data_IF_472187135816
#
_entry.id   IF_472187135816
#
_cell.length_a   1.000
_cell.length_b   1.000
_cell.length_c   1.000
_cell.angle_alpha   90.00
_cell.angle_beta   90.00
_cell.angle_gamma   90.00
#
_symmetry.space_group_name_H-M   'P 1'
#
loop_
_entity.id
_entity.type
_entity.pdbx_description
1 polymer ?
#
# COMPACT_ATOMS: atom_id res chain seq x y z
N UNK A 1 -4.84 20.20 -19.22
CA UNK A 1 -5.38 18.95 -19.70
C UNK A 1 -6.29 19.11 -20.74
N UNK A 2 -7.39 19.32 -21.12
CA UNK A 2 -7.71 19.42 -22.38
C UNK A 2 -6.48 19.58 -23.55
N UNK A 3 -5.84 20.43 -23.59
CA UNK A 3 -4.59 20.07 -24.45
C UNK A 3 -3.72 18.62 -24.60
N UNK A 4 -3.47 17.88 -23.51
CA UNK A 4 -2.89 16.76 -23.12
C UNK A 4 -3.27 16.20 -23.83
N UNK A 5 -5.17 16.02 -23.66
CA UNK A 5 -5.99 15.40 -23.81
C UNK A 5 -6.12 14.56 -25.12
N UNK A 6 -5.92 16.16 -26.45
CA UNK A 6 -6.16 16.40 -27.30
C UNK A 6 -5.03 15.67 -28.22
N UNK A 7 -3.61 15.83 -27.16
CA UNK A 7 -2.40 15.28 -27.83
C UNK A 7 -2.38 13.72 -27.81
N UNK A 8 -2.37 12.81 -26.89
CA UNK A 8 -2.76 11.98 -26.90
C UNK A 8 -3.76 11.22 -27.72
N UNK A 9 -4.86 11.95 -27.83
CA UNK A 9 -5.93 11.05 -28.85
C UNK A 9 -5.49 11.39 -30.09
N UNK A 10 -4.77 12.54 -30.67
CA UNK A 10 -3.71 12.96 -32.17
C UNK A 10 -2.68 11.36 -31.91
N UNK A 11 -1.66 11.46 -30.97
CA UNK A 11 -0.64 10.32 -30.89
C UNK A 11 -1.65 8.55 -30.96
N UNK A 12 -2.96 8.75 -31.07
CA UNK A 12 -3.88 7.44 -30.86
C UNK A 12 -4.03 7.09 -32.29
N UNK A 13 -4.63 7.96 -32.48
CA UNK A 13 -5.02 8.49 -34.33
C UNK A 13 -3.57 7.95 -35.11
N UNK A 14 -2.65 8.81 -34.89
CA UNK A 14 -1.41 8.53 -35.88
C UNK A 14 -1.37 6.98 -35.60
N UNK A 15 -0.90 6.43 -34.11
CA UNK A 15 -0.11 5.19 -34.43
C UNK A 15 -1.22 4.03 -34.91
N UNK A 16 -2.66 4.21 -34.74
CA UNK A 16 -3.80 3.32 -35.64
C UNK A 16 -3.16 3.16 -37.24
N UNK A 17 -3.28 4.91 -37.70
CA UNK A 17 -3.11 5.10 -39.12
C UNK A 17 -2.08 4.21 -39.12
N UNK A 18 -0.63 4.05 -39.03
CA UNK A 18 0.62 3.72 -39.22
C UNK A 18 0.45 1.95 -38.68
N UNK A 19 -0.01 1.55 -38.36
CA UNK A 19 -0.83 0.06 -37.45
C UNK A 19 -0.99 -0.27 -38.80
N UNK A 20 -2.64 0.11 -39.57
CA UNK A 20 -2.92 -0.22 -40.66
C UNK A 20 -2.68 -0.23 -41.97
N UNK A 21 -1.13 0.12 -42.03
CA UNK A 21 -0.04 0.41 -43.67
C UNK A 21 0.61 -0.89 -43.10
N UNK A 22 1.50 -1.55 -41.60
CA UNK A 22 2.03 -2.28 -41.66
C UNK A 22 1.40 -3.66 -41.21
N UNK A 23 0.48 -4.19 -40.71
CA UNK A 23 -0.24 -5.22 -40.65
C UNK A 23 -2.01 -5.81 -41.55
N UNK A 24 -1.74 -6.78 -41.75
CA UNK A 24 -3.41 -7.24 -42.27
C UNK A 24 -4.15 -7.61 -41.10
N UNK A 25 -4.47 -6.04 -40.63
CA UNK A 25 -5.84 -5.94 -39.93
C UNK A 25 -6.87 -4.91 -41.13
N UNK A 26 -8.13 -5.35 -40.75
CA UNK A 26 -8.68 -3.90 -41.59
C UNK A 26 -9.29 -2.71 -41.79
N UNK A 27 -8.18 -2.08 -42.83
CA UNK A 27 -8.63 -0.57 -42.90
C UNK A 27 -9.86 -0.03 -42.86
N UNK A 28 -10.54 -0.35 -43.07
CA UNK A 28 -12.23 0.16 -42.50
C UNK A 28 -12.40 -0.11 -41.03
N UNK A 29 -11.81 -0.38 -40.27
CA UNK A 29 -12.20 -0.75 -39.07
C UNK A 29 -11.06 0.27 -38.06
N UNK A 30 -9.97 0.24 -38.87
CA UNK A 30 -8.46 1.42 -38.14
C UNK A 30 -9.23 2.91 -38.57
N UNK A 31 -10.33 3.06 -39.59
CA UNK A 31 -10.58 4.57 -39.57
C UNK A 31 -11.70 4.31 -39.04
N UNK A 32 -12.88 3.75 -38.85
CA UNK A 32 -13.99 4.05 -37.64
C UNK A 32 -13.67 4.09 -36.33
N UNK A 33 -12.09 3.14 -36.02
CA UNK A 33 -11.48 3.72 -34.66
C UNK A 33 -11.13 5.18 -34.47
N UNK A 34 -10.36 5.41 -35.42
CA UNK A 34 -9.62 6.92 -35.43
C UNK A 34 -10.81 8.21 -35.73
N UNK A 35 -11.69 7.57 -36.28
CA UNK A 35 -13.28 9.06 -36.69
C UNK A 35 -13.96 8.63 -35.18
N UNK A 36 -14.10 7.54 -34.42
CA UNK A 36 -15.16 7.83 -33.20
C UNK A 36 -14.20 8.34 -31.79
N UNK A 37 -13.07 8.33 -32.15
CA UNK A 37 -12.28 8.80 -30.98
C UNK A 37 -12.61 9.95 -30.82
N UNK A 38 -13.12 10.56 -29.67
CA UNK A 38 -13.59 12.08 -28.88
C UNK A 38 -12.56 12.53 -28.29
N UNK A 39 -12.11 14.27 -28.52
CA UNK A 39 -11.26 14.79 -27.84
C UNK A 39 -11.57 15.35 -26.46
N UNK A 40 -13.09 14.97 -26.68
CA UNK A 40 -13.95 16.27 -25.59
C UNK A 40 -14.51 15.07 -24.39
N UNK A 41 -14.17 13.42 -24.98
CA UNK A 41 -14.77 12.41 -24.02
C UNK A 41 -14.41 12.32 -23.05
N UNK A 42 -14.46 12.03 -21.70
CA UNK A 42 -13.98 11.56 -20.11
C UNK A 42 -12.92 10.29 -20.86
N UNK A 43 -11.64 10.53 -20.79
CA UNK A 43 -10.90 9.91 -20.99
C UNK A 43 -10.22 8.40 -19.79
N UNK A 44 -10.30 7.92 -19.33
CA UNK A 44 -9.97 6.76 -18.93
C UNK A 44 -9.00 6.08 -19.30
N UNK A 45 -7.72 6.01 -18.67
CA UNK A 45 -6.61 4.94 -19.02
C UNK A 45 -6.59 4.15 -18.01
N UNK A 46 -6.30 2.69 -18.12
CA UNK A 46 -5.43 1.64 -17.82
C UNK A 46 -4.64 0.90 -18.38
N UNK A 47 -3.35 1.66 -17.72
CA UNK A 47 -1.89 0.80 -18.13
C UNK A 47 -1.02 0.47 -17.38
N UNK A 48 -1.02 -0.81 -17.61
CA UNK A 48 0.09 -1.64 -16.47
C UNK A 48 0.30 -2.90 -16.94
N UNK A 49 1.76 -4.02 -16.80
CA UNK A 49 1.97 -5.35 -16.51
C UNK A 49 0.01 -6.09 -16.82
N UNK A 50 -0.18 -6.53 -17.37
CA UNK A 50 -1.25 -7.93 -17.14
C UNK A 50 -1.26 -8.62 -16.22
N UNK A 51 -1.63 -9.12 -15.72
CA UNK A 51 -1.51 -9.73 -14.69
C UNK A 51 -3.20 -10.40 -13.63
N UNK A 52 -3.90 -11.69 -13.51
CA UNK A 52 -4.51 -11.71 -13.20
C UNK A 52 -5.31 -10.78 -11.79
N UNK A 53 -4.45 -10.98 -10.73
CA UNK A 53 -4.74 -10.11 -9.68
C UNK A 53 -4.68 -8.32 -9.36
N UNK A 54 -4.55 -8.42 -11.17
CA UNK A 54 -4.74 -6.54 -11.50
C UNK A 54 -6.00 -6.06 -11.96
N UNK A 55 -7.07 -7.42 -12.01
CA UNK A 55 -8.72 -7.65 -12.24
C UNK A 55 -9.03 -6.35 -13.55
N UNK A 56 -7.83 -6.42 -14.45
CA UNK A 56 -8.41 -5.69 -15.76
C UNK A 56 -9.87 -6.07 -15.88
N UNK A 57 -10.34 -7.04 -15.78
CA UNK A 57 -11.80 -7.90 -16.43
C UNK A 57 -12.93 -7.43 -15.59
N UNK A 58 -12.51 -6.38 -14.76
CA UNK A 58 -13.75 -5.77 -13.94
C UNK A 58 -14.86 -4.87 -14.68
N UNK A 59 -14.01 -4.07 -15.51
CA UNK A 59 -15.01 -3.59 -16.56
C UNK A 59 -15.70 -3.73 -17.20
N UNK A 60 -15.57 -5.07 -17.67
CA UNK A 60 -15.75 -6.17 -18.51
C UNK A 60 -17.19 -7.15 -17.96
N UNK A 61 -17.97 -6.95 -16.69
CA UNK A 61 -18.39 -8.03 -16.10
C UNK A 61 -19.85 -7.92 -16.59
N UNK A 62 -20.35 -6.61 -16.65
CA UNK A 62 -21.46 -5.93 -17.10
C UNK A 62 -21.29 -5.38 -18.51
N UNK A 63 -21.41 -6.03 -20.01
CA UNK A 63 -21.34 -4.92 -21.26
C UNK A 63 -22.31 -4.50 -21.40
N UNK A 64 -23.43 -4.35 -21.24
CA UNK A 64 -24.85 -4.10 -21.28
C UNK A 64 -24.51 -2.58 -20.70
N UNK A 65 -24.50 -2.29 -19.67
CA UNK A 65 -24.02 -1.18 -18.71
C UNK A 65 -22.85 -0.22 -19.14
N UNK A 66 -21.82 -1.31 -19.57
CA UNK A 66 -20.16 -0.43 -20.21
C UNK A 66 -20.83 0.36 -21.32
N UNK A 67 -21.74 -0.13 -22.14
CA UNK A 67 -22.28 -0.18 -23.52
C UNK A 67 -23.18 1.28 -23.55
N UNK A 68 -24.34 1.57 -22.72
CA UNK A 68 -24.69 2.39 -21.90
C UNK A 68 -23.98 3.93 -21.65
N UNK A 69 -22.82 3.50 -20.92
CA UNK A 69 -22.15 4.32 -20.18
C UNK A 69 -21.14 5.03 -21.70
N UNK A 70 -20.72 4.19 -21.94
CA UNK A 70 -19.53 4.66 -23.47
C UNK A 70 -20.36 5.31 -24.75
N UNK A 71 -21.74 4.87 -24.88
CA UNK A 71 -22.44 5.38 -26.17
C UNK A 71 -23.16 6.63 -25.75
N UNK A 72 -23.45 7.02 -24.75
CA UNK A 72 -23.84 8.27 -23.97
C UNK A 72 -23.50 9.76 -24.77
N UNK A 73 -24.70 9.98 -25.76
CA UNK A 73 -24.13 11.23 -26.82
C UNK A 73 -23.86 12.71 -26.00
N UNK A 74 -24.50 12.57 -25.29
CA UNK A 74 -23.93 13.92 -24.56
C UNK A 74 -22.92 14.14 -23.95
N UNK A 75 -22.71 12.12 -23.19
CA UNK A 75 -21.58 12.52 -21.64
C UNK A 75 -20.64 11.50 -22.41
N UNK A 76 -20.13 11.48 -23.66
CA UNK A 76 -19.39 10.29 -23.98
C UNK A 76 -18.16 9.72 -23.14
N UNK A 77 -17.82 8.29 -22.78
CA UNK A 77 -16.75 8.20 -22.05
C UNK A 77 -15.92 7.23 -23.28
N UNK A 78 -14.40 7.02 -22.97
CA UNK A 78 -13.88 6.52 -23.45
C UNK A 78 -12.66 5.69 -22.64
N UNK A 79 -12.36 4.56 -22.64
CA UNK A 79 -10.96 3.60 -22.24
C UNK A 79 -9.79 3.53 -22.96
N UNK A 80 -8.45 3.80 -22.63
CA UNK A 80 -7.38 3.43 -23.14
C UNK A 80 -6.95 2.39 -22.45
N UNK A 81 -6.80 1.16 -22.65
CA UNK A 81 -6.01 0.02 -22.38
C UNK A 81 -4.35 0.34 -22.83
N UNK A 82 -3.16 -0.06 -22.29
CA UNK A 82 -2.34 -0.47 -22.55
C UNK A 82 -1.57 -1.13 -21.85
N UNK A 83 -0.46 -2.10 -22.31
CA UNK A 83 0.42 -3.07 -21.20
C UNK A 83 0.90 -4.45 -22.15
N UNK A 84 1.90 -5.12 -21.52
CA UNK A 84 2.30 -6.60 -21.58
C UNK A 84 1.99 -7.66 -20.75
N UNK A 85 1.56 -9.11 -20.89
CA UNK A 85 1.59 -9.79 -20.43
C UNK A 85 3.31 -10.18 -20.15
N UNK A 86 3.32 -11.48 -19.48
CA UNK A 86 4.99 -11.89 -19.41
C UNK A 86 4.49 -13.32 -20.45
N UNK A 87 5.27 -13.66 -21.23
CA UNK A 87 5.38 -14.51 -22.24
C UNK A 87 4.69 -15.82 -21.93
N UNK A 88 5.08 -16.44 -20.19
CA UNK A 88 5.01 -17.27 -19.79
C UNK A 88 3.25 -17.07 -19.11
N UNK A 89 3.24 -16.01 -19.00
CA UNK A 89 1.56 -15.75 -18.18
C UNK A 89 0.67 -15.87 -19.08
N UNK A 90 0.53 -17.01 -19.67
CA UNK A 90 -1.37 -17.17 -19.98
C UNK A 90 -2.44 -16.41 -19.89
N UNK A 91 -2.78 -16.69 -18.64
CA UNK A 91 -3.63 -16.08 -17.43
C UNK A 91 -4.07 -14.22 -17.85
N UNK A 92 -2.73 -13.88 -18.28
CA UNK A 92 -2.44 -12.67 -18.51
C UNK A 92 -2.59 -12.06 -19.76
N UNK A 93 -2.18 -13.14 -21.08
CA UNK A 93 -2.47 -13.02 -21.99
C UNK A 93 -3.74 -12.98 -22.77
N UNK A 94 -4.27 -13.53 -21.81
CA UNK A 94 -6.08 -14.13 -22.58
C UNK A 94 -6.83 -12.48 -21.86
N UNK A 95 -6.36 -11.97 -20.84
CA UNK A 95 -7.07 -11.26 -20.61
C UNK A 95 -6.85 -10.00 -21.71
N UNK A 96 -5.52 -9.67 -21.87
CA UNK A 96 -5.46 -9.30 -23.15
C UNK A 96 -6.13 -9.26 -24.54
N UNK A 97 -6.34 -10.56 -25.25
CA UNK A 97 -7.06 -10.78 -25.75
C UNK A 97 -8.47 -10.62 -25.84
N UNK A 98 -9.32 -10.89 -24.78
CA UNK A 98 -10.66 -10.32 -24.04
C UNK A 98 -11.16 -9.49 -24.38
N UNK A 99 -10.03 -7.88 -23.99
CA UNK A 99 -10.02 -6.74 -24.14
C UNK A 99 -10.04 -6.49 -25.56
N UNK A 100 -9.06 -7.30 -25.95
CA UNK A 100 -9.79 -7.06 -27.98
C UNK A 100 -10.45 -7.39 -28.46
N UNK A 101 -10.92 -8.30 -28.28
CA UNK A 101 -12.27 -9.15 -28.65
C UNK A 101 -13.16 -7.91 -28.18
N UNK A 102 -13.73 -7.81 -27.27
CA UNK A 102 -14.49 -6.89 -26.85
C UNK A 102 -14.37 -5.06 -27.62
N UNK A 103 -13.24 -4.96 -27.60
CA UNK A 103 -12.67 -3.57 -28.23
C UNK A 103 -13.41 -3.68 -29.82
N UNK A 104 -13.59 -4.94 -30.21
CA UNK A 104 -14.01 -5.02 -31.68
C UNK A 104 -15.29 -5.46 -31.72
N UNK A 105 -16.32 -4.96 -30.91
CA UNK A 105 -17.30 -5.42 -31.08
C UNK A 105 -18.48 -3.43 -31.46
N UNK A 106 -19.25 -3.94 -32.11
CA UNK A 106 -20.04 -2.77 -32.62
C UNK A 106 -20.11 -1.66 -32.00
N UNK A 107 -20.62 -1.92 -30.87
CA UNK A 107 -20.92 -1.20 -29.74
C UNK A 107 -20.12 -0.54 -29.02
N UNK A 108 -18.21 -0.64 -29.48
CA UNK A 108 -17.17 -0.44 -28.64
C UNK A 108 -16.23 -0.01 -29.53
N UNK A 109 -16.51 0.03 -31.00
CA UNK A 109 -15.34 0.67 -31.67
C UNK A 109 -15.44 2.03 -31.06
N UNK A 110 -13.70 2.26 -31.06
CA UNK A 110 -13.08 3.89 -30.78
C UNK A 110 -13.90 4.16 -29.45
N UNK A 111 -14.45 3.29 -28.61
CA UNK A 111 -14.74 3.31 -27.03
C UNK A 111 -13.67 2.94 -26.25
N UNK A 112 -13.47 2.02 -26.62
CA UNK A 112 -12.26 0.66 -25.80
C UNK A 112 -11.40 0.69 -27.13
N UNK A 113 -10.44 1.05 -26.27
CA UNK A 113 -9.02 0.91 -27.40
C UNK A 113 -7.65 0.62 -26.92
N UNK A 114 -7.24 -0.30 -27.46
CA UNK A 114 -6.09 -1.50 -26.68
C UNK A 114 -5.01 -0.74 -27.53
N UNK A 115 -4.14 -0.26 -26.90
CA UNK A 115 -2.55 0.56 -27.13
C UNK A 115 -1.52 -0.87 -26.96
N UNK A 116 -1.04 -1.51 -27.96
CA UNK A 116 -0.08 -2.33 -27.94
C UNK A 116 1.28 -1.60 -27.20
N UNK A 117 2.79 -1.94 -27.11
CA UNK A 117 3.81 -1.61 -26.89
C UNK A 117 3.85 -0.65 -25.74
N UNK A 118 3.49 -0.80 -24.43
CA UNK A 118 3.69 -0.07 -23.92
C UNK A 118 4.99 0.23 -23.33
N UNK A 119 5.42 1.20 -23.02
CA UNK A 119 6.98 1.91 -23.16
C UNK A 119 6.82 2.90 -21.97
N UNK A 120 7.95 3.63 -21.72
CA UNK A 120 8.19 4.75 -21.17
C UNK A 120 7.74 5.95 -22.00
N UNK A 121 7.83 6.06 -23.17
CA UNK A 121 6.90 6.72 -24.39
C UNK A 121 5.65 7.30 -24.43
N UNK A 122 4.86 6.12 -23.81
CA UNK A 122 3.86 5.40 -24.22
C UNK A 122 2.96 5.93 -22.47
N UNK A 123 3.60 6.04 -21.70
CA UNK A 123 3.14 6.06 -20.42
C UNK A 123 3.68 7.19 -20.13
N UNK A 124 4.33 8.22 -20.79
CA UNK A 124 4.60 9.84 -20.15
C UNK A 124 3.36 10.66 -21.48
N UNK A 125 2.87 10.14 -22.09
CA UNK A 125 1.57 10.62 -23.21
C UNK A 125 0.14 9.83 -22.09
N UNK A 126 0.45 8.59 -21.69
CA UNK A 126 -1.23 8.25 -20.97
C UNK A 126 -1.10 9.24 -20.08
N UNK A 127 -0.20 8.90 -19.22
CA UNK A 127 -0.31 10.15 -17.74
C UNK A 127 -0.08 11.44 -17.66
N UNK A 128 -0.16 12.36 -18.77
CA UNK A 128 -0.50 13.47 -18.72
C UNK A 128 -1.87 13.45 -19.50
N UNK A 129 -2.10 12.33 -20.63
CA UNK A 129 -3.53 12.64 -21.37
C UNK A 129 -5.00 12.23 -21.04
N UNK A 130 -4.69 11.01 -20.40
CA UNK A 130 -6.05 10.68 -19.27
C UNK A 130 -6.27 11.60 -18.53
N UNK A 131 -7.63 11.58 -17.86
CA UNK A 131 -8.49 12.32 -17.13
C UNK A 131 -8.49 11.36 -15.91
N UNK A 132 -8.70 10.22 -15.68
CA UNK A 132 -8.37 9.41 -14.78
C UNK A 132 -7.61 8.60 -14.74
N UNK A 133 -6.72 7.96 -14.37
CA UNK A 133 -5.95 6.54 -14.16
C UNK A 133 -6.81 5.56 -13.04
N UNK A 134 -6.98 4.01 -13.93
CA UNK A 134 -8.10 3.21 -13.29
C UNK A 134 -6.97 2.04 -12.74
N UNK A 135 -7.13 1.78 -11.45
CA UNK A 135 -6.18 0.65 -11.10
C UNK A 135 -7.78 0.18 -10.20
N UNK A 136 -7.51 -1.59 -10.88
CA UNK A 136 -8.95 -2.56 -9.97
C UNK A 136 -7.90 -3.60 -9.18
N UNK A 137 -6.78 -3.57 -8.52
CA UNK A 137 -6.19 -4.50 -8.31
C UNK A 137 -6.56 -5.33 -6.74
N UNK A 138 -6.33 -6.48 -6.79
CA UNK A 138 -7.11 -7.55 -5.94
C UNK A 138 -6.72 -7.31 -4.42
N UNK A 139 -7.19 -6.96 -3.18
CA UNK A 139 -6.43 -6.38 -1.98
C UNK A 139 -5.74 -7.61 -1.32
N UNK A 140 -5.10 -7.57 -1.02
CA UNK A 140 -4.24 -6.78 -0.51
C UNK A 140 -2.80 -7.21 -1.31
N UNK A 141 -3.07 -7.53 -2.60
CA UNK A 141 -2.15 -7.76 -3.52
C UNK A 141 -1.17 -6.67 -3.99
N UNK A 142 -1.48 -5.28 -4.12
CA UNK A 142 -0.75 -4.66 -4.39
C UNK A 142 0.38 -4.01 -3.11
N UNK A 143 1.33 -4.26 -3.06
CA UNK A 143 2.49 -3.46 -2.22
C UNK A 143 2.13 -1.88 -2.14
N UNK A 144 1.87 -1.45 -3.66
CA UNK A 144 2.49 0.18 -3.58
C UNK A 144 1.73 0.54 -5.12
N UNK A 145 2.38 0.76 -5.97
CA UNK A 145 2.48 1.10 -7.52
C UNK A 145 2.43 2.41 -7.70
N UNK A 146 3.61 2.82 -8.62
CA UNK A 146 4.06 3.71 -8.75
C UNK A 146 3.79 4.80 -10.00
N UNK A 147 2.42 4.03 -11.04
CA UNK A 147 1.95 4.52 -12.22
C UNK A 147 0.64 5.36 -11.86
N UNK A 148 0.09 5.34 -10.26
CA UNK A 148 -1.06 6.61 -9.96
C UNK A 148 -0.11 7.50 -9.64
N UNK A 149 0.94 7.89 -9.00
CA UNK A 149 1.93 8.28 -8.31
C UNK A 149 2.09 9.44 -9.55
N UNK A 150 2.95 8.78 -11.03
CA UNK A 150 3.00 9.42 -11.92
C UNK A 150 1.91 10.32 -12.56
N UNK A 151 0.99 9.40 -12.22
CA UNK A 151 -0.91 10.09 -12.85
C UNK A 151 -0.97 11.45 -12.18
N UNK A 152 -1.19 11.48 -11.00
CA UNK A 152 -1.41 12.49 -9.87
C UNK A 152 -0.40 13.45 -10.15
N UNK A 153 0.62 13.47 -10.42
CA UNK A 153 2.06 14.54 -10.23
C UNK A 153 1.35 15.13 -11.92
N UNK A 154 0.93 14.45 -12.75
CA UNK A 154 0.27 15.15 -13.86
C UNK A 154 -0.91 15.74 -14.16
N UNK A 155 -1.80 15.81 -12.39
CA UNK A 155 -3.28 15.94 -12.70
C UNK A 155 -4.35 15.61 -13.21
N UNK A 156 -3.88 14.17 -13.28
CA UNK A 156 -4.93 13.11 -13.69
C UNK A 156 -5.54 12.36 -12.11
N UNK A 157 -6.32 12.30 -12.22
CA UNK A 157 -7.12 11.80 -11.16
C UNK A 157 -6.83 10.66 -10.96
N UNK A 158 -7.02 9.51 -9.89
CA UNK A 158 -6.71 8.36 -9.55
C UNK A 158 -8.26 7.85 -9.17
N UNK A 159 -8.67 6.51 -10.05
CA UNK A 159 -9.56 5.92 -9.08
C UNK A 159 -9.35 4.63 -9.05
N UNK A 160 -9.16 3.91 -7.76
CA UNK A 160 -8.54 2.84 -7.68
C UNK A 160 -9.31 1.82 -5.85
N UNK A 161 -8.86 0.77 -5.71
CA UNK A 161 -9.16 0.49 -4.73
C UNK A 161 -8.11 0.85 -3.67
N UNK A 162 -8.33 0.89 -2.12
CA UNK A 162 -7.57 1.35 -1.33
C UNK A 162 -7.06 0.20 -0.88
N UNK A 163 -5.88 -0.11 -1.64
CA UNK A 163 -4.68 -0.89 -2.13
C UNK A 163 -3.67 -0.17 -2.12
N UNK A 164 -2.36 -0.78 -1.96
CA UNK A 164 -0.83 -0.12 -2.12
C UNK A 164 -1.15 1.21 -1.74
N UNK A 165 -0.32 2.12 -2.99
CA UNK A 165 -0.23 3.63 -3.00
C UNK A 165 -1.18 4.46 -2.12
N UNK A 166 -2.23 3.64 -2.75
CA UNK A 166 -3.82 4.50 -2.63
C UNK A 166 -4.57 4.70 -1.46
N UNK A 167 -3.98 3.23 -0.88
CA UNK A 167 -4.52 3.23 0.64
C UNK A 167 -3.47 4.39 2.07
N UNK A 168 -2.46 4.58 1.33
CA UNK A 168 -1.93 6.20 1.99
C UNK A 168 -2.33 7.37 1.15
N UNK A 169 -2.32 7.28 -0.04
CA UNK A 169 -2.24 8.58 -0.89
C UNK A 169 -3.90 8.98 -0.89
N UNK A 170 -5.05 8.38 -0.93
CA UNK A 170 -6.25 8.56 -0.95
C UNK A 170 -6.97 10.18 -0.11
N UNK A 171 -7.33 11.05 -0.68
CA UNK A 171 -8.16 12.11 -0.52
C UNK A 171 -9.55 12.29 -0.81
N UNK A 172 -10.45 12.94 0.22
CA UNK A 172 -11.59 12.95 0.08
C UNK A 172 -11.53 14.11 -0.97
N UNK A 173 -12.52 13.94 -2.37
CA UNK A 173 -12.01 15.08 -3.45
C UNK A 173 -10.73 15.33 -4.13
N UNK A 174 -10.16 13.76 -4.29
CA UNK A 174 -8.81 14.16 -5.35
C UNK A 174 -8.63 12.64 -5.93
N UNK A 175 -10.19 12.14 -6.06
CA UNK A 175 -9.91 11.08 -7.12
C UNK A 175 -11.03 10.23 -5.97
N UNK A 176 -11.52 8.77 -6.69
CA UNK A 176 -11.94 7.80 -6.25
C UNK A 176 -11.55 6.22 -5.68
N UNK A 177 -12.69 5.92 -4.72
CA UNK A 177 -11.82 4.73 -4.16
C UNK A 177 -12.72 3.61 -4.07
N UNK A 178 -12.47 2.61 -3.92
CA UNK A 178 -13.05 1.09 -3.64
C UNK A 178 -12.51 0.62 -2.11
N UNK A 179 -13.50 0.43 -0.89
CA UNK A 179 -13.18 0.51 0.30
C UNK A 179 -12.00 -0.86 0.25
N UNK A 180 -11.05 -0.38 1.40
CA UNK A 180 -10.32 -1.57 1.91
C UNK A 180 -10.76 -3.12 2.41
N UNK A 181 -11.96 -2.93 2.93
CA UNK A 181 -12.29 -3.93 3.52
C UNK A 181 -13.39 -4.63 2.78
N UNK A 182 -12.81 -6.23 2.94
CA UNK A 182 -13.87 -6.90 2.26
C UNK A 182 -15.23 -7.34 2.53
N UNK A 183 -16.36 -7.25 1.83
CA UNK A 183 -17.53 -7.70 2.31
C UNK A 183 -17.71 -8.84 2.18
N UNK A 184 -16.80 -9.91 1.36
CA UNK A 184 -17.26 -11.36 1.03
C UNK A 184 -16.07 -12.12 1.17
N UNK A 185 -15.54 -13.09 1.22
CA UNK A 185 -14.18 -14.17 1.30
C UNK A 185 -14.12 -14.38 0.40
N UNK A 186 -15.34 -15.04 -0.90
CA UNK A 186 -15.19 -15.48 -1.65
C UNK A 186 -15.08 -14.31 -2.74
N UNK A 187 -14.16 -14.61 -3.70
CA UNK A 187 -13.50 -13.60 -4.62
C UNK A 187 -14.22 -12.60 -5.67
N UNK A 188 -14.81 -13.81 -6.46
CA UNK A 188 -15.94 -14.03 -7.33
C UNK A 188 -16.83 -12.74 -6.86
N UNK A 189 -17.55 -13.01 -5.89
CA UNK A 189 -18.71 -12.28 -5.12
C UNK A 189 -18.19 -10.93 -5.16
N UNK A 190 -16.83 -11.07 -4.03
CA UNK A 190 -16.41 -9.61 -4.09
C UNK A 190 -16.11 -9.00 -5.55
N UNK A 191 -15.85 -9.20 -6.52
CA UNK A 191 -15.65 -8.79 -7.58
C UNK A 191 -16.71 -8.56 -8.08
N UNK A 192 -17.74 -8.97 -8.01
CA UNK A 192 -19.58 -8.70 -8.76
C UNK A 192 -19.83 -7.43 -7.67
N UNK A 193 -19.45 -6.96 -6.36
CA UNK A 193 -19.70 -5.99 -5.26
C UNK A 193 -18.71 -4.91 -6.22
N UNK A 194 -17.50 -4.63 -6.26
CA UNK A 194 -16.08 -4.05 -7.12
C UNK A 194 -16.88 -3.73 -8.41
N UNK A 195 -17.37 -4.73 -9.31
CA UNK A 195 -17.81 -4.21 -10.42
C UNK A 195 -18.85 -2.98 -10.51
N UNK A 196 -20.00 -3.34 -9.81
CA UNK A 196 -21.21 -2.71 -9.37
C UNK A 196 -21.13 -1.12 -8.73
N UNK A 197 -19.86 -1.42 -7.74
CA UNK A 197 -19.38 0.34 -7.32
C UNK A 197 -18.22 0.75 -8.13
N UNK A 198 -17.94 0.39 -9.67
CA UNK A 198 -17.16 1.11 -10.44
C UNK A 198 -18.17 1.68 -11.25
N UNK A 199 -19.36 1.14 -11.86
CA UNK A 199 -20.44 1.46 -12.54
C UNK A 199 -20.94 2.62 -11.98
N UNK A 200 -21.52 2.43 -10.26
CA UNK A 200 -22.34 3.25 -9.88
C UNK A 200 -21.69 4.93 -9.74
N UNK A 201 -20.05 4.55 -9.41
CA UNK A 201 -19.33 5.69 -8.94
C UNK A 201 -19.10 6.71 -10.02
N UNK A 202 -19.23 5.46 -11.41
CA UNK A 202 -19.17 6.06 -12.90
C UNK A 202 -20.16 7.18 -13.36
N UNK A 203 -21.46 6.32 -13.36
CA UNK A 203 -22.03 7.14 -13.64
C UNK A 203 -23.06 8.05 -12.92
N UNK A 204 -23.01 8.19 -11.21
CA UNK A 204 -23.80 8.55 -10.85
C UNK A 204 -22.49 10.19 -10.27
N UNK A 205 -21.47 9.74 -10.40
CA UNK A 205 -20.59 10.57 -9.85
C UNK A 205 -19.69 11.31 -10.66
N UNK A 206 -18.45 10.42 -10.95
CA UNK A 206 -17.52 10.57 -12.24
C UNK A 206 -17.45 11.38 -13.55
N UNK A 207 -18.53 10.84 -14.06
CA UNK A 207 -19.05 11.40 -15.24
C UNK A 207 -20.05 13.02 -15.48
N UNK A 208 -20.65 12.73 -14.29
CA UNK A 208 -21.48 13.93 -13.88
C UNK A 208 -20.48 15.05 -13.89
N UNK A 209 -19.63 14.64 -12.98
CA UNK A 209 -18.20 15.86 -12.54
C UNK A 209 -17.92 16.49 -13.71
N UNK A 210 -17.62 15.55 -14.24
CA UNK A 210 -16.42 15.44 -15.64
C UNK A 210 -17.48 16.52 -16.61
N UNK A 211 -18.76 16.37 -16.85
CA UNK A 211 -19.23 17.30 -17.77
C UNK A 211 -20.21 18.03 -17.01
N UNK A 212 -20.52 18.35 -15.89
CA UNK A 212 -21.28 19.66 -15.30
C UNK A 212 -19.92 20.66 -15.78
N UNK A 213 -20.68 22.00 -16.41
CA UNK A 213 -20.49 23.48 -16.26
C UNK A 213 -20.77 24.19 -15.76
N UNK A 214 -20.00 25.31 -15.89
CA UNK A 214 -20.98 26.22 -15.00
C UNK A 214 -21.18 27.66 -16.06
N UNK A 215 -21.24 28.88 -15.74
CA UNK A 215 -22.02 29.96 -17.04
C UNK A 215 -20.60 30.41 -17.65
N UNK A 216 -19.39 29.54 -17.12
CA UNK A 216 -18.04 30.33 -18.18
C UNK A 216 -17.71 29.00 -18.56
N UNK A 217 -18.51 27.78 -18.76
CA UNK A 217 -17.98 26.86 -19.72
C UNK A 217 -16.45 26.31 -18.66
N UNK A 218 -16.62 26.58 -17.48
CA UNK A 218 -15.76 25.73 -16.52
C UNK A 218 -16.52 24.36 -15.18
N UNK A 219 -15.79 23.21 -16.13
CA UNK A 219 -15.91 22.04 -14.86
C UNK A 219 -15.41 22.38 -13.38
N UNK A 220 -16.07 23.41 -12.54
CA UNK A 220 -15.51 23.84 -11.10
C UNK A 220 -15.08 22.68 -10.24
N UNK A 221 -16.04 21.56 -10.45
CA UNK A 221 -15.77 20.48 -9.32
C UNK A 221 -14.53 19.48 -9.65
N UNK A 222 -14.57 19.45 -11.05
CA UNK A 222 -13.69 18.45 -11.79
C UNK A 222 -12.13 19.32 -11.69
N UNK A 223 -11.96 20.74 -12.17
CA UNK A 223 -10.81 21.33 -11.78
C UNK A 223 -10.65 21.62 -10.56
N UNK A 224 -11.32 21.74 -9.60
CA UNK A 224 -10.94 21.34 -7.75
C UNK A 224 -10.57 20.05 -7.33
N UNK A 225 -11.19 19.32 -8.00
CA UNK A 225 -10.71 18.02 -7.77
C UNK A 225 -8.93 17.67 -8.53
N UNK A 226 -8.34 17.86 -9.62
CA UNK A 226 -7.43 18.36 -9.87
C UNK A 226 -6.79 19.37 -9.20
N UNK A 227 -7.10 20.32 -8.87
CA UNK A 227 -6.23 20.67 -7.75
C UNK A 227 -5.82 20.02 -6.67
N UNK A 228 -6.86 20.22 -6.08
CA UNK A 228 -6.17 18.86 -4.45
C UNK A 228 -5.90 17.71 -5.08
N UNK A 229 -5.75 16.80 -6.01
CA UNK A 229 -4.60 15.87 -5.93
C UNK A 229 -3.44 16.43 -6.07
N UNK A 230 -3.35 17.52 -6.97
CA UNK A 230 -1.84 18.34 -7.23
C UNK A 230 -1.78 18.70 -5.95
N UNK A 231 -2.32 19.38 -5.08
CA UNK A 231 -1.73 20.17 -3.90
C UNK A 231 -1.67 19.25 -2.78
N UNK A 232 -2.53 18.08 -2.23
CA UNK A 232 -2.86 17.67 -1.43
C UNK A 232 -2.24 16.13 -1.29
N UNK A 233 -1.75 15.42 -2.53
CA UNK A 233 -1.76 13.98 -2.88
C UNK A 233 0.15 13.99 -3.68
N UNK A 234 0.18 14.61 -4.56
CA UNK A 234 1.37 14.48 -4.98
C UNK A 234 2.28 14.98 -4.64
N UNK A 235 2.63 15.47 -3.74
CA UNK A 235 3.73 16.17 -2.85
C UNK A 235 4.24 14.91 -1.89
N UNK A 236 3.36 13.89 -1.27
CA UNK A 236 3.34 13.27 -0.57
C UNK A 236 4.45 11.76 -1.12
N UNK A 237 4.03 11.51 -2.61
CA UNK A 237 5.04 10.93 -3.10
C UNK A 237 5.56 11.20 -4.10
N UNK A 238 6.71 12.18 -3.63
CA UNK A 238 7.82 12.00 -4.25
C UNK A 238 9.03 11.21 -3.91
N UNK A 239 9.83 11.03 -5.08
CA UNK A 239 11.25 10.37 -4.87
C UNK A 239 11.93 11.57 -4.09
N UNK A 240 12.13 12.10 -3.82
CA UNK A 240 12.99 13.46 -2.97
C UNK A 240 12.98 13.14 -1.32
N UNK A 241 11.64 13.16 -1.34
CA UNK A 241 10.85 12.28 0.14
C UNK A 241 11.64 11.16 0.30
N UNK A 242 11.27 10.10 -0.59
CA UNK A 242 11.77 9.16 -0.52
C UNK A 242 12.71 9.05 0.35
N UNK A 243 14.13 9.26 -0.76
CA UNK A 243 15.22 9.53 -0.92
C UNK A 243 15.57 9.74 0.89
N UNK A 244 15.06 11.10 1.35
CA UNK A 244 15.50 11.68 2.37
C UNK A 244 14.72 10.65 3.48
N UNK A 245 13.40 10.01 3.85
CA UNK A 245 13.08 9.39 4.39
C UNK A 245 14.13 7.99 4.71
N UNK A 246 14.75 7.72 3.16
CA UNK A 246 15.57 6.62 3.41
C UNK A 246 16.83 6.65 4.54
N UNK A 247 17.66 7.72 4.07
CA UNK A 247 18.88 8.69 4.41
C UNK A 247 18.35 8.71 5.68
N UNK A 248 17.66 9.65 6.17
CA UNK A 248 17.20 9.88 8.06
C UNK A 248 17.44 8.45 8.90
N UNK A 249 16.44 7.77 8.07
CA UNK A 249 16.13 6.32 9.01
C UNK A 249 16.72 5.34 9.23
N UNK A 250 17.63 4.92 8.00
CA UNK A 250 18.22 4.10 7.74
C UNK A 250 19.97 4.61 7.32
N UNK A 251 20.56 5.29 6.27
CA UNK A 251 21.91 5.30 5.66
C UNK A 251 22.44 6.22 6.66
N UNK A 252 21.87 7.23 7.46
CA UNK A 252 22.82 7.83 8.32
C UNK A 252 23.12 6.99 9.41
N UNK A 253 22.14 6.14 9.93
CA UNK A 253 21.86 5.72 10.96
C UNK A 253 23.39 4.70 11.21
N UNK A 254 22.99 3.79 9.97
CA UNK A 254 24.48 2.99 9.04
C UNK A 254 25.62 3.43 9.58
N UNK A 255 25.67 4.73 8.40
CA UNK A 255 27.02 5.21 8.35
C UNK A 255 27.59 5.78 10.00
N UNK A 256 26.95 6.57 10.83
CA UNK A 256 27.39 6.82 11.91
C UNK A 256 27.90 5.11 12.95
N UNK A 257 27.07 4.62 12.83
CA UNK A 257 27.23 3.23 13.09
C UNK A 257 28.51 2.60 12.61
N UNK A 258 28.47 2.21 11.73
CA UNK A 258 29.87 2.03 11.09
C UNK A 258 30.92 2.33 11.51
N UNK A 259 30.69 4.26 11.43
CA UNK A 259 32.26 4.24 12.15
C UNK A 259 32.82 4.20 13.42
N UNK A 260 31.46 4.50 14.52
CA UNK A 260 31.72 3.81 15.62
C UNK A 260 32.43 2.81 15.97
N UNK A 261 31.98 1.43 14.68
CA UNK A 261 32.28 0.10 14.87
C UNK A 261 33.69 0.19 14.61
N UNK A 262 34.44 0.96 13.92
CA UNK A 262 35.75 1.17 13.24
C UNK A 262 36.63 1.99 13.85
N UNK A 263 36.28 2.60 14.72
CA UNK A 263 37.32 3.50 16.20
C UNK A 263 38.21 2.34 16.31
N UNK A 264 38.89 2.92 16.92
CA UNK A 264 40.07 2.28 18.19
C UNK A 264 40.19 0.71 17.65
N UNK A 265 40.36 0.29 16.44
CA UNK A 265 40.72 -1.37 15.68
C UNK A 265 40.07 -2.20 16.08
N UNK A 266 39.17 -1.98 15.51
CA UNK A 266 37.75 -2.44 15.99
C UNK A 266 37.26 -3.02 17.34
N UNK A 267 37.58 -2.55 18.33
CA UNK A 267 37.74 -3.01 19.85
C UNK A 267 35.69 -2.89 20.06
N UNK A 268 34.94 -1.92 19.96
CA UNK A 268 33.59 -2.27 20.25
C UNK A 268 32.96 -3.47 20.01
N UNK A 269 33.37 -4.23 18.32
CA UNK A 269 33.03 -5.34 17.22
C UNK A 269 33.60 -6.18 18.42
N UNK A 270 34.72 -6.39 18.69
CA UNK A 270 35.33 -7.49 19.83
C UNK A 270 34.93 -7.55 20.75
N UNK A 271 34.83 -6.22 21.67
CA UNK A 271 34.07 -6.20 23.10
C UNK A 271 32.54 -7.29 22.93
N UNK A 272 32.07 -6.44 21.81
CA UNK A 272 30.53 -7.49 21.81
C UNK A 272 30.31 -8.77 21.20
N UNK A 273 31.31 -9.32 20.72
CA UNK A 273 31.42 -10.94 20.52
C UNK A 273 32.07 -11.59 21.86
N UNK A 274 32.96 -10.74 22.06
CA UNK A 274 33.04 -11.55 23.51
C UNK A 274 31.47 -11.74 24.92
N UNK A 275 31.04 -10.67 24.67
CA UNK A 275 29.75 -10.21 25.64
C UNK A 275 28.81 -11.07 24.64
N UNK A 276 28.54 -11.56 23.51
CA UNK A 276 27.31 -12.59 23.08
C UNK A 276 27.67 -13.88 23.14
N UNK A 277 29.27 -14.34 23.48
CA UNK A 277 29.77 -15.45 23.74
C UNK A 277 29.28 -15.65 24.82
N UNK A 278 29.61 -14.95 26.17
CA UNK A 278 29.24 -15.00 27.40
C UNK A 278 28.58 -15.16 27.83
N UNK A 279 27.29 -14.32 27.11
CA UNK A 279 25.33 -14.43 27.38
C UNK A 279 25.11 -15.84 26.73
N UNK A 280 26.15 -16.25 25.68
CA UNK A 280 25.05 -18.07 25.33
C UNK A 280 25.54 -18.65 26.09
N UNK A 281 26.73 -18.85 26.58
CA UNK A 281 27.06 -19.83 28.09
C UNK A 281 25.98 -19.86 29.20
N UNK A 282 25.65 -18.38 29.71
CA UNK A 282 25.15 -18.34 30.88
C UNK A 282 23.42 -18.44 30.05
N UNK A 283 22.83 -18.16 29.61
CA UNK A 283 21.67 -18.20 29.18
C UNK A 283 20.62 -18.88 29.59
N UNK A 284 21.15 -20.04 28.91
CA UNK A 284 20.33 -21.32 29.27
C UNK A 284 19.83 -21.71 31.33
N UNK A 285 20.72 -20.87 32.10
CA UNK A 285 21.27 -21.27 33.24
C UNK A 285 20.50 -20.17 34.30
N UNK A 286 20.38 -18.89 33.57
CA UNK A 286 19.25 -18.12 34.03
C UNK A 286 18.16 -18.50 34.96
N UNK A 287 17.60 -18.24 36.16
CA UNK A 287 16.46 -18.74 36.51
C UNK A 287 15.44 -17.69 37.11
N UNK A 288 14.41 -17.77 36.97
CA UNK A 288 12.87 -17.08 37.91
C UNK A 288 13.04 -17.60 38.79
N UNK A 289 13.46 -16.93 39.78
CA UNK A 289 13.09 -17.38 41.63
C UNK A 289 11.63 -16.75 41.55
N UNK A 290 10.99 -15.89 41.67
CA UNK A 290 9.86 -15.31 42.06
C UNK A 290 9.59 -14.02 40.88
N UNK A 291 8.31 -14.17 40.93
CA UNK A 291 7.37 -13.45 40.03
C UNK A 291 6.43 -12.99 40.30
N UNK A 292 5.84 -11.76 40.82
CA UNK A 292 4.57 -11.07 41.31
C UNK A 292 3.99 -9.90 40.13
N UNK A 293 3.10 -10.65 39.79
CA UNK A 293 2.23 -9.89 38.72
C UNK A 293 0.74 -9.77 38.79
N UNK A 294 -0.21 -8.69 38.50
CA UNK A 294 -1.58 -8.46 39.10
C UNK A 294 -2.15 -9.61 37.95
N UNK A 295 -2.89 -10.50 38.82
CA UNK A 295 -3.95 -11.43 38.12
C UNK A 295 -4.79 -11.30 36.51
N UNK A 296 -4.62 -10.76 36.02
CA UNK A 296 -5.37 -10.62 34.97
C UNK A 296 -6.96 -11.77 34.06
N UNK A 297 -6.37 -12.84 34.82
CA UNK A 297 -7.76 -13.76 34.99
C UNK A 297 -8.56 -13.65 36.43
N UNK A 298 -8.12 -12.64 36.92
CA UNK A 298 -9.08 -12.72 38.43
C UNK A 298 -9.13 -11.32 38.85
N UNK A 299 -8.12 -10.74 38.52
CA UNK A 299 -8.48 -9.00 39.17
C UNK A 299 -8.73 -7.75 37.55
N UNK A 300 -10.22 -7.25 37.36
CA UNK A 300 -10.17 -6.51 36.89
C UNK A 300 -9.71 -5.30 36.92
N UNK A 301 -8.44 -4.66 35.83
CA UNK A 301 -7.97 -3.72 35.69
C UNK A 301 -8.53 -2.69 35.65
N UNK A 302 -8.62 -1.48 36.02
CA UNK A 302 -9.06 -0.56 36.47
C UNK A 302 -8.86 0.71 36.07
N UNK A 303 -8.84 1.90 34.60
CA UNK A 303 -8.21 2.54 34.01
C UNK A 303 -8.08 3.41 34.86
N UNK A 304 -6.54 4.21 34.95
CA UNK A 304 -6.57 5.38 35.37
C UNK A 304 -5.34 4.70 37.05
N UNK A 305 -5.92 3.22 36.94
CA UNK A 305 -4.89 2.95 38.63
C UNK A 305 -3.87 2.73 37.88
N UNK A 306 -2.65 2.42 38.90
CA UNK A 306 -0.93 1.93 38.71
C UNK A 306 -1.19 0.70 39.20
N UNK A 307 -0.37 -0.32 38.47
CA UNK A 307 -0.46 -1.71 38.87
C UNK A 307 1.61 -1.87 38.76
N UNK A 308 1.42 -2.48 39.59
CA UNK A 308 3.05 -3.02 40.10
C UNK A 308 3.67 -4.63 39.71
N UNK A 309 4.49 -4.41 38.97
CA UNK A 309 4.73 -5.79 38.78
C UNK A 309 6.25 -6.17 38.52
N UNK A 310 6.85 -7.47 39.42
CA UNK A 310 7.97 -7.65 39.94
C UNK A 310 8.55 -8.95 39.65
N UNK A 311 9.94 -9.12 38.93
CA UNK A 311 10.33 -10.14 38.86
C UNK A 311 11.94 -10.34 39.35
N UNK A 312 12.23 -11.18 39.96
CA UNK A 312 13.41 -11.70 40.33
C UNK A 312 14.05 -12.82 39.61
N UNK A 313 15.37 -12.26 39.34
CA UNK A 313 16.12 -13.48 38.31
C UNK A 313 17.49 -13.95 39.10
N UNK A 314 17.65 -14.94 39.45
CA UNK A 314 19.22 -15.84 39.42
C UNK A 314 19.93 -15.27 37.89
N UNK A 315 20.72 -14.32 37.49
CA UNK A 315 21.60 -14.35 36.36
C UNK A 315 22.77 -15.05 35.94
N UNK A 316 23.04 -15.89 36.88
CA UNK A 316 24.01 -16.76 36.87
C UNK A 316 25.37 -16.23 36.07
N UNK A 317 26.07 -15.49 37.11
CA UNK A 317 27.04 -13.88 37.54
C UNK A 317 27.44 -13.30 35.76
N UNK A 318 25.68 -12.86 35.48
CA UNK A 318 25.80 -11.94 34.44
C UNK A 318 25.02 -10.64 35.11
N UNK A 319 25.42 -9.45 34.41
CA UNK A 319 25.19 -8.03 35.20
C UNK A 319 23.98 -7.96 35.01
N UNK A 320 22.77 -7.51 35.46
CA UNK A 320 21.84 -6.73 36.04
C UNK A 320 21.66 -6.20 34.61
N UNK A 321 22.45 -4.92 34.00
CA UNK A 321 22.75 -4.71 33.02
C UNK A 321 22.33 -5.25 31.65
N UNK A 322 23.41 -6.41 31.76
CA UNK A 322 23.51 -7.01 30.10
C UNK A 322 21.94 -7.62 30.27
N UNK A 323 20.66 -8.08 31.27
CA UNK A 323 19.89 -8.62 30.85
C UNK A 323 18.13 -7.29 30.84
N UNK A 324 17.38 -7.48 29.85
CA UNK A 324 16.19 -6.99 30.08
C UNK A 324 14.91 -7.60 29.83
N UNK A 325 14.32 -7.06 31.23
CA UNK A 325 12.73 -8.06 31.68
C UNK A 325 11.98 -6.89 31.13
N UNK A 326 10.92 -7.66 30.60
CA UNK A 326 9.65 -6.61 29.66
C UNK A 326 8.45 -6.79 29.83
N UNK A 327 7.02 -6.78 29.85
CA UNK A 327 5.79 -6.79 29.79
C UNK A 327 5.25 -6.79 28.20
N UNK A 328 5.10 -7.50 27.33
CA UNK A 328 4.47 -7.25 26.33
C UNK A 328 2.78 -7.87 26.48
N UNK A 329 2.20 -6.86 25.92
CA UNK A 329 0.90 -6.66 26.06
C UNK A 329 -0.35 -6.40 24.64
N UNK A 330 -0.89 -7.16 24.24
CA UNK A 330 -1.49 -7.13 22.99
C UNK A 330 -3.21 -6.69 23.03
N UNK A 331 -3.93 -6.80 22.14
CA UNK A 331 -5.29 -6.87 23.01
C UNK A 331 -5.76 -8.42 22.20
N UNK A 332 -6.62 -8.91 22.43
CA UNK A 332 -7.30 -10.38 22.01
C UNK A 332 -8.03 -9.64 21.61
N UNK A 333 -7.98 -10.08 20.04
CA UNK A 333 -9.37 -10.09 19.00
C UNK A 333 -10.57 -11.04 19.44
N UNK A 334 -11.72 -10.72 18.92
CA UNK A 334 -13.29 -11.61 19.35
C UNK A 334 -13.16 -12.37 18.05
N UNK A 335 -13.43 -13.58 18.28
CA UNK A 335 -13.05 -14.43 16.75
C UNK A 335 -12.01 -15.01 15.97
N UNK A 336 -11.94 -14.83 14.87
CA UNK A 336 -11.10 -14.65 13.46
C UNK A 336 -10.23 -13.19 13.84
N UNK A 337 -10.40 -12.69 14.32
CA UNK A 337 -9.66 -11.02 14.62
C UNK A 337 -8.16 -11.34 15.26
N UNK A 338 -6.94 -10.78 14.79
CA UNK A 338 -5.49 -11.06 14.92
C UNK A 338 -5.25 -10.51 16.19
N UNK A 339 -5.10 -11.11 17.16
CA UNK A 339 -4.09 -10.40 18.60
C UNK A 339 -3.19 -9.15 17.95
N UNK A 340 -3.57 -8.31 18.58
CA UNK A 340 -3.31 -6.60 18.26
C UNK A 340 -2.09 -6.47 18.86
N UNK A 341 -1.22 -6.33 19.01
CA UNK A 341 0.12 -5.58 19.43
C UNK A 341 -0.12 -4.36 20.00
N UNK A 342 -0.24 -3.87 21.22
CA UNK A 342 -0.37 -2.93 21.74
C UNK A 342 1.04 -1.94 21.68
N UNK A 343 1.67 -3.02 23.13
CA UNK A 343 3.09 -2.33 23.39
C UNK A 343 4.15 -3.12 24.04
N UNK A 344 5.33 -2.46 24.49
CA UNK A 344 5.98 -3.09 25.86
C UNK A 344 6.59 -1.98 26.70
N UNK A 345 6.34 -2.59 28.09
CA UNK A 345 6.82 -1.78 28.98
C UNK A 345 8.24 -2.56 29.56
N UNK A 346 9.48 -1.62 29.91
CA UNK A 346 10.48 -2.76 30.14
C UNK A 346 10.44 -2.15 31.78
N UNK A 347 11.16 -3.25 32.13
CA UNK A 347 11.38 -3.10 34.02
C UNK A 347 12.82 -2.28 34.11
N UNK A 348 12.81 -2.00 35.24
CA UNK A 348 13.92 -1.50 36.24
C UNK A 348 14.27 -2.39 36.70
N UNK A 349 15.83 -2.59 37.07
CA UNK A 349 16.47 -2.91 38.03
C UNK A 349 16.39 -2.05 39.52
N UNK A 350 15.65 -2.83 40.39
CA UNK A 350 15.67 -2.31 41.52
C UNK A 350 16.74 -2.15 42.75
N UNK A 351 16.78 -3.83 42.83
CA UNK A 351 17.83 -4.17 43.43
C UNK A 351 19.06 -5.71 42.54
N UNK A 352 20.04 -5.85 43.20
CA UNK A 352 21.14 -6.64 42.77
C UNK A 352 22.06 -7.34 44.26
N UNK A 353 21.42 -8.63 44.51
CA UNK A 353 22.18 -9.26 45.67
C UNK A 353 22.92 -10.57 44.80
N UNK A 354 24.30 -10.22 44.71
CA UNK A 354 25.22 -11.67 43.99
C UNK A 354 24.67 -11.76 42.46
N UNK A 355 23.84 -12.78 42.66
CA UNK A 355 23.53 -13.17 40.84
C UNK A 355 22.10 -12.86 40.95
N UNK A 356 21.48 -12.87 42.17
CA UNK A 356 20.12 -12.49 41.91
C UNK A 356 20.17 -10.58 41.74
N UNK A 357 18.85 -10.58 40.87
CA UNK A 357 18.70 -9.01 40.28
C UNK A 357 16.98 -8.98 40.75
N UNK A 358 16.32 -8.02 41.49
CA UNK A 358 15.21 -7.88 41.15
C UNK A 358 14.51 -6.65 40.56
N UNK A 359 13.91 -6.62 39.34
CA UNK A 359 13.49 -6.19 38.36
C UNK A 359 11.97 -5.68 38.34
N UNK A 360 11.96 -3.84 38.50
CA UNK A 360 10.10 -3.74 38.62
C UNK A 360 9.63 -3.11 37.72
N UNK A 361 8.19 -2.84 37.65
CA UNK A 361 7.67 -1.56 36.36
C UNK A 361 6.76 -1.47 37.20
N UNK A 362 6.30 -0.25 37.07
CA UNK A 362 4.90 0.20 37.35
C UNK A 362 4.16 0.98 35.70
N UNK A 363 3.06 0.86 35.82
CA UNK A 363 1.88 0.93 34.78
C UNK A 363 0.78 1.58 35.27
N UNK A 364 0.63 2.97 34.51
CA UNK A 364 -0.66 3.51 34.19
C UNK A 364 -1.47 2.36 33.13
N UNK A 365 -2.55 1.55 33.57
CA UNK A 365 -3.77 1.41 32.46
C UNK A 365 -4.49 2.58 31.82
N UNK A 366 -4.05 2.46 30.69
CA UNK A 366 -4.17 4.22 29.43
C UNK A 366 -5.94 3.84 29.01
N UNK A 367 -6.31 2.32 28.95
CA UNK A 367 -7.69 2.34 27.93
C UNK A 367 -8.50 0.73 28.60
N UNK A 368 -9.95 0.68 28.44
CA UNK A 368 -10.78 -0.29 28.78
C UNK A 368 -10.57 -1.61 27.82
N UNK A 369 -10.03 -2.31 28.01
CA UNK A 369 -10.67 -3.65 27.65
C UNK A 369 -9.64 -5.05 27.37
N UNK A 370 -9.86 -6.00 26.89
CA UNK A 370 -9.64 -7.46 27.10
C UNK A 370 -7.86 -7.66 26.67
N UNK A 371 -7.00 -7.46 27.64
CA UNK A 371 -5.78 -7.80 26.97
C UNK A 371 -5.14 -8.98 27.25
N UNK A 372 -3.87 -9.45 26.61
CA UNK A 372 -2.94 -10.68 27.07
C UNK A 372 -1.70 -9.97 27.52
N UNK A 373 -1.42 -11.16 28.38
CA UNK A 373 -0.23 -10.23 28.72
C UNK A 373 1.24 -11.10 28.79
N UNK A 374 1.95 -11.32 28.55
CA UNK A 374 3.05 -12.03 28.47
C UNK A 374 4.35 -11.02 28.81
N UNK A 375 5.27 -11.89 29.54
CA UNK A 375 6.61 -11.57 30.23
C UNK A 375 7.82 -12.45 29.56
N UNK A 376 8.61 -11.45 29.07
CA UNK A 376 10.00 -11.79 28.66
C UNK A 376 11.15 -11.06 29.11
N UNK A 377 12.54 -11.98 29.20
CA UNK A 377 13.58 -11.26 29.27
C UNK A 377 14.67 -11.98 27.66
N UNK A 378 15.62 -10.64 27.80
CA UNK A 378 16.26 -10.77 26.56
C UNK A 378 17.47 -10.12 27.13
N UNK A 379 18.71 -10.65 26.33
CA UNK A 379 19.81 -9.65 26.31
C UNK A 379 19.61 -7.99 26.49
N UNK A 380 20.58 -7.26 26.47
CA UNK A 380 20.65 -5.81 26.73
C UNK A 380 22.15 -5.55 26.71
N UNK A 381 22.24 -4.68 25.79
CA UNK A 381 23.74 -4.14 25.42
C UNK A 381 23.51 -2.76 24.67
N UNK A 382 24.12 -1.68 25.38
CA UNK A 382 24.34 -0.41 24.64
C UNK A 382 24.47 -0.73 22.84
N UNK A 383 25.14 -1.37 22.60
CA UNK A 383 25.70 -1.70 21.27
C UNK A 383 25.05 -2.39 20.30
N UNK A 384 23.86 -2.99 20.50
CA UNK A 384 22.27 -3.63 20.06
C UNK A 384 21.89 -2.37 19.69
N UNK A 385 21.57 -1.79 18.36
CA UNK A 385 20.64 -1.13 18.13
C UNK A 385 19.35 -1.73 17.85
N UNK A 386 19.06 -2.84 17.64
CA UNK A 386 17.88 -3.89 17.24
C UNK A 386 18.10 -5.25 18.24
N UNK A 387 16.63 -5.82 19.00
CA UNK A 387 17.05 -6.83 19.57
C UNK A 387 17.21 -8.01 18.80
N UNK A 388 16.53 -8.07 17.39
CA UNK A 388 17.05 -9.00 15.97
C UNK A 388 18.56 -9.11 16.02
N UNK A 389 19.34 -8.33 16.26
CA UNK A 389 20.81 -8.37 16.28
C UNK A 389 21.65 -9.75 16.80
N UNK A 390 20.27 -9.96 17.99
CA UNK A 390 20.99 -11.21 18.77
C UNK A 390 20.12 -11.40 19.22
N UNK A 391 18.82 -12.62 18.62
CA UNK A 391 17.75 -13.30 19.03
C UNK A 391 17.45 -14.06 20.04
N UNK A 392 17.86 -14.03 21.20
CA UNK A 392 17.81 -14.54 22.51
C UNK A 392 16.70 -13.99 22.56
N UNK A 393 15.62 -14.92 23.26
CA UNK A 393 14.09 -14.92 24.45
C UNK A 393 13.73 -15.57 24.59
N UNK A 394 13.48 -15.59 26.36
CA UNK A 394 13.12 -15.97 27.07
C UNK A 394 11.76 -15.89 27.60
N UNK A 395 10.26 -16.25 27.42
CA UNK A 395 8.97 -16.06 28.54
C UNK A 395 9.01 -16.55 29.25
N UNK A 396 9.10 -15.92 30.77
CA UNK A 396 8.50 -16.06 32.13
C UNK A 396 6.95 -16.18 31.99
#
# INVERSE_FOLDING_TARGET
>A
KSQEREGLINHIKERLSVASTRMMDNPGQMLEISTALNKDALTIGFARRFATYKRAHLLFRDLERLSRIVNNPEKPVQFVFAGKAHPRDIPGQDLIKMIVEISKRPEFIGKIVFLQNYDIQLAKLLVRGVDIWLNTPQRPLEASGTSGEKAVMNGTMHFSVLDGWWAEGYREDSGWMLPIERSFDNQELQDELDAERIYTLMENNIVEKFYTRDKEDVPTDWVGMIRNTIARVAPEFTMNRMVRDYLDRFYMKLFERSKLLKEKENLVPKELALWKHKILEHWKNIKVIEYDFPDVTREEFVVGNTYTGKVVLDLDGLSADEIGVEMVHTRSGSGHEPQVFRGIQEFECTRVDGSVAEFTFVQTVPETGVFDIGFRIYPKHEHIPHRMDFPLVRWI
#
